data_IF_145199891001
#
_entry.id   IF_145199891001
#
_cell.length_a   1.000
_cell.length_b   1.000
_cell.length_c   1.000
_cell.angle_alpha   90.00
_cell.angle_beta   90.00
_cell.angle_gamma   90.00
#
_symmetry.space_group_name_H-M   'P 1'
#
loop_
_entity.id
_entity.type
_entity.pdbx_description
1 polymer ?
#
# COMPACT_ATOMS: atom_id res chain seq x y z
N UNK A 1 15.45 -12.16 28.21
CA UNK A 1 14.15 -12.32 27.79
C UNK A 1 13.96 -12.65 26.64
N UNK A 2 13.15 -13.68 25.93
CA UNK A 2 13.33 -14.19 24.77
C UNK A 2 12.37 -13.25 24.08
N UNK A 3 12.85 -13.57 22.76
CA UNK A 3 12.35 -12.78 21.40
C UNK A 3 11.21 -12.94 20.72
N UNK A 4 10.35 -12.19 20.76
CA UNK A 4 8.74 -12.67 20.10
C UNK A 4 9.11 -13.25 18.45
N UNK A 5 8.40 -14.61 18.66
CA UNK A 5 8.68 -15.63 17.44
C UNK A 5 7.21 -15.10 16.92
N UNK A 6 7.20 -16.23 15.33
CA UNK A 6 6.20 -15.91 14.99
C UNK A 6 5.37 -17.11 15.24
N UNK A 7 6.03 -18.32 16.02
CA UNK A 7 5.18 -19.39 16.07
C UNK A 7 4.77 -19.00 17.90
N UNK A 8 4.92 -17.83 18.53
CA UNK A 8 4.33 -17.68 19.63
C UNK A 8 2.77 -16.89 19.37
N UNK A 9 2.91 -16.12 18.05
CA UNK A 9 1.59 -15.54 17.71
C UNK A 9 0.94 -16.88 17.12
N UNK A 10 0.93 -17.79 16.49
CA UNK A 10 0.55 -18.75 16.10
C UNK A 10 -0.17 -19.85 17.11
N UNK A 11 0.75 -19.79 18.42
CA UNK A 11 0.03 -20.74 19.18
C UNK A 11 -0.75 -19.69 20.29
N UNK A 12 -0.90 -18.70 20.01
CA UNK A 12 -1.60 -17.61 20.25
C UNK A 12 -3.09 -17.55 19.77
N UNK A 13 -2.78 -17.90 18.43
CA UNK A 13 -3.99 -18.05 16.99
C UNK A 13 -4.82 -19.17 17.62
N UNK A 14 -4.71 -20.71 17.79
CA UNK A 14 -4.87 -21.73 18.16
C UNK A 14 -5.69 -21.79 19.37
N UNK A 15 -4.58 -21.43 20.60
CA UNK A 15 -5.54 -21.48 21.76
C UNK A 15 -5.95 -20.05 22.41
N UNK A 16 -6.35 -18.92 21.73
CA UNK A 16 -6.92 -17.87 22.32
C UNK A 16 -8.04 -17.90 22.63
N UNK A 17 -8.54 -16.89 23.48
CA UNK A 17 -9.48 -17.16 23.85
C UNK A 17 -11.11 -16.78 22.74
N UNK A 18 -12.53 -17.29 22.97
CA UNK A 18 -13.25 -17.40 21.62
C UNK A 18 -13.86 -16.11 21.61
N UNK A 19 -14.43 -15.67 20.55
CA UNK A 19 -15.58 -14.66 20.43
C UNK A 19 -16.33 -14.92 19.24
N UNK A 20 -17.25 -14.36 18.74
CA UNK A 20 -18.08 -14.15 17.88
C UNK A 20 -17.28 -13.21 16.75
N UNK A 21 -17.32 -13.29 15.76
CA UNK A 21 -16.69 -12.00 14.51
C UNK A 21 -17.60 -10.16 14.99
N UNK A 22 -19.03 -10.19 14.82
CA UNK A 22 -19.46 -9.71 15.11
C UNK A 22 -19.24 -8.76 16.75
N UNK A 23 -18.90 -9.89 17.70
CA UNK A 23 -18.78 -9.04 18.72
C UNK A 23 -17.37 -8.49 18.83
N UNK A 24 -16.38 -9.11 18.51
CA UNK A 24 -15.38 -8.40 17.89
C UNK A 24 -15.37 -7.25 17.05
N UNK A 25 -15.71 -6.90 15.58
CA UNK A 25 -16.28 -5.90 15.23
C UNK A 25 -16.70 -4.62 16.12
N UNK A 26 -17.71 -4.91 16.81
CA UNK A 26 -18.19 -4.13 17.61
C UNK A 26 -17.47 -3.76 19.25
N UNK A 27 -16.60 -4.24 19.29
CA UNK A 27 -15.12 -4.43 20.29
C UNK A 27 -14.30 -3.18 19.77
N UNK A 28 -13.80 -3.11 18.80
CA UNK A 28 -12.79 -2.13 17.53
C UNK A 28 -13.60 -1.26 17.61
N UNK A 29 -15.16 -0.73 17.17
CA UNK A 29 -15.80 -0.15 16.55
C UNK A 29 -15.79 1.32 18.44
N UNK A 30 -15.95 0.10 19.28
CA UNK A 30 -16.77 1.06 20.80
C UNK A 30 -15.50 1.61 21.33
N UNK A 31 -14.15 0.50 21.29
CA UNK A 31 -13.10 0.74 21.68
C UNK A 31 -12.37 2.32 21.01
N UNK A 32 -12.28 2.39 19.51
CA UNK A 32 -11.72 3.26 19.11
C UNK A 32 -12.87 4.63 19.19
N UNK A 33 -14.19 4.82 19.43
CA UNK A 33 -14.56 5.68 19.83
C UNK A 33 -14.01 6.16 21.29
N UNK A 34 -14.20 4.88 22.20
CA UNK A 34 -13.77 5.93 23.75
C UNK A 34 -12.63 6.18 23.74
N UNK A 35 -11.55 5.83 23.30
CA UNK A 35 -10.50 6.11 22.68
C UNK A 35 -10.12 7.45 21.94
N UNK A 36 -10.88 7.77 21.08
CA UNK A 36 -11.09 9.02 20.68
C UNK A 36 -11.73 9.87 21.14
N UNK A 37 -12.40 10.00 22.00
CA UNK A 37 -13.18 10.88 23.22
C UNK A 37 -12.08 11.03 24.25
N UNK A 38 -11.22 10.08 24.93
CA UNK A 38 -10.37 10.08 25.75
C UNK A 38 -9.48 11.13 25.80
N UNK A 39 -8.60 10.76 24.36
CA UNK A 39 -7.38 11.71 23.51
C UNK A 39 -8.06 12.99 22.55
N UNK A 40 -9.26 13.31 22.94
CA UNK A 40 -9.91 14.52 22.03
C UNK A 40 -9.42 14.20 20.76
N UNK A 41 -9.41 13.14 19.75
CA UNK A 41 -9.30 13.14 18.63
C UNK A 41 -10.17 13.37 17.27
N UNK A 42 -10.58 14.25 17.05
CA UNK A 42 -11.63 15.00 15.65
C UNK A 42 -10.54 15.02 14.30
N UNK A 43 -11.66 14.37 13.98
CA UNK A 43 -11.47 14.83 11.93
C UNK A 43 -11.75 16.26 12.02
N UNK A 44 -10.93 17.22 11.47
CA UNK A 44 -11.38 18.52 10.85
C UNK A 44 -11.19 18.25 9.07
N UNK A 45 -12.27 18.45 8.33
CA UNK A 45 -12.47 18.30 7.09
C UNK A 45 -11.72 19.37 6.26
N UNK A 46 -11.35 20.65 7.05
CA UNK A 46 -10.17 21.89 6.31
C UNK A 46 -9.19 21.21 6.44
N UNK A 47 -8.32 20.75 7.21
CA UNK A 47 -6.98 20.34 7.50
C UNK A 47 -6.87 18.48 6.17
N UNK A 48 -5.68 18.58 5.29
CA UNK A 48 -4.90 17.62 4.89
C UNK A 48 -4.19 16.95 5.27
N UNK A 49 -3.14 17.62 5.54
CA UNK A 49 -1.83 17.60 6.64
C UNK A 49 -1.98 18.09 7.75
N UNK A 50 -1.85 17.83 8.90
CA UNK A 50 -1.72 18.33 9.69
C UNK A 50 -0.23 18.31 10.59
N UNK A 51 -0.41 19.65 10.46
CA UNK A 51 1.11 20.16 11.64
C UNK A 51 0.95 20.14 13.13
N UNK A 52 0.07 19.50 13.66
CA UNK A 52 -0.15 19.14 15.32
C UNK A 52 0.78 17.68 15.46
N UNK A 53 1.87 18.04 16.31
CA UNK A 53 2.38 17.38 16.20
C UNK A 53 1.72 16.01 18.03
N UNK A 54 0.88 17.08 18.80
CA UNK A 54 0.36 16.00 19.79
C UNK A 54 -0.91 15.36 19.94
N UNK A 55 -1.70 15.75 18.25
CA UNK A 55 -2.41 14.94 17.96
C UNK A 55 -2.19 13.50 17.51
N UNK A 56 -0.68 14.05 16.40
CA UNK A 56 -0.16 12.38 15.96
C UNK A 56 0.12 11.42 17.03
N UNK A 57 0.80 12.08 18.36
CA UNK A 57 1.14 11.37 19.81
C UNK A 57 -0.35 10.22 20.42
N UNK A 58 -1.38 11.15 20.31
CA UNK A 58 -2.05 11.14 21.01
C UNK A 58 -3.03 10.08 20.40
N UNK A 59 -2.38 10.02 19.17
CA UNK A 59 -3.36 8.70 18.08
C UNK A 59 -2.26 7.51 18.02
N UNK A 60 -1.30 8.33 18.22
CA UNK A 60 -0.37 6.44 18.59
C UNK A 60 -0.23 6.02 19.58
N UNK A 61 -0.65 6.81 21.24
CA UNK A 61 -1.28 6.16 22.49
C UNK A 61 -2.60 5.55 22.36
N UNK A 62 -3.62 6.23 21.45
CA UNK A 62 -4.58 5.39 21.67
C UNK A 62 -4.63 4.18 20.67
N UNK A 63 -3.59 4.23 19.53
CA UNK A 63 -3.69 2.73 18.66
C UNK A 63 -2.95 1.55 19.34
N UNK A 64 -2.01 1.97 20.04
CA UNK A 64 -1.72 1.06 21.07
C UNK A 64 -2.40 0.24 22.12
N UNK A 65 -2.93 1.48 22.49
CA UNK A 65 -4.65 1.07 23.48
C UNK A 65 -5.89 0.19 22.75
N UNK A 66 -5.86 0.22 21.82
CA UNK A 66 -6.66 -0.08 21.08
C UNK A 66 -6.12 -1.13 20.46
N UNK A 67 -5.54 -1.89 20.29
CA UNK A 67 -4.16 -3.09 19.86
C UNK A 67 -4.35 -3.90 21.33
N UNK A 68 -3.88 -3.81 22.42
CA UNK A 68 -4.06 -4.09 23.95
C UNK A 68 -5.03 -4.53 24.15
N UNK A 69 -6.07 -4.16 24.10
CA UNK A 69 -7.76 -3.80 24.44
C UNK A 69 -8.26 -5.08 23.92
N UNK A 70 -7.95 -4.69 22.37
CA UNK A 70 -8.76 -6.02 21.31
C UNK A 70 -8.33 -6.79 20.81
N UNK A 71 -6.60 -7.03 20.65
CA UNK A 71 -6.09 -8.34 20.07
C UNK A 71 -5.84 -8.20 18.46
N UNK A 72 -5.73 -9.37 18.03
CA UNK A 72 -6.32 -10.03 16.65
C UNK A 72 -7.09 -10.82 16.56
N UNK A 73 -7.87 -10.79 15.79
CA UNK A 73 -8.96 -11.76 15.75
C UNK A 73 -8.66 -12.89 14.41
N UNK A 74 -8.62 -14.01 14.33
CA UNK A 74 -8.71 -15.42 13.79
C UNK A 74 -10.08 -15.93 13.19
N UNK A 75 -10.91 -15.63 12.01
CA UNK A 75 -11.87 -15.94 11.34
C UNK A 75 -12.10 -17.32 11.35
N UNK A 76 -11.11 -18.13 11.32
CA UNK A 76 -10.85 -18.73 10.50
C UNK A 76 -11.29 -20.47 12.04
N UNK A 77 -10.68 -19.92 13.30
CA UNK A 77 -11.31 -20.51 14.36
C UNK A 77 -11.80 -19.99 15.48
N UNK A 78 -12.60 -18.61 14.86
CA UNK A 78 -13.02 -17.66 16.12
C UNK A 78 -12.58 -17.79 17.22
N UNK A 79 -11.25 -17.26 17.02
CA UNK A 79 -10.43 -16.70 18.69
C UNK A 79 -9.61 -15.57 18.55
N UNK A 80 -9.25 -14.80 19.09
CA UNK A 80 -8.38 -13.82 19.88
C UNK A 80 -6.88 -13.85 20.17
N UNK A 81 -5.80 -13.88 19.08
CA UNK A 81 -4.40 -13.42 19.34
C UNK A 81 -4.34 -11.84 20.57
N UNK A 82 -4.48 -12.73 21.85
CA UNK A 82 -3.95 -11.18 23.00
C UNK A 82 -2.91 -11.31 23.20
N UNK A 83 -2.37 -9.94 23.04
CA UNK A 83 -0.86 -9.36 23.25
C UNK A 83 -0.83 -8.21 24.36
N UNK A 84 0.89 -9.09 25.01
CA UNK A 84 0.72 -7.69 26.30
C UNK A 84 1.72 -6.55 25.79
N UNK A 85 1.65 -5.47 26.61
CA UNK A 85 2.60 -4.60 26.30
C UNK A 85 4.30 -4.62 26.18
N UNK A 86 4.58 -5.84 26.84
CA UNK A 86 6.07 -6.29 26.59
C UNK A 86 5.93 -7.17 25.33
N UNK A 87 5.38 -7.54 24.36
CA UNK A 87 5.62 -8.50 23.88
C UNK A 87 5.56 -7.21 22.38
N UNK A 88 4.26 -6.24 22.48
CA UNK A 88 4.29 -5.38 21.64
C UNK A 88 5.59 -4.13 21.49
N UNK A 89 6.32 -4.06 22.72
CA UNK A 89 7.68 -3.09 22.80
C UNK A 89 8.48 -4.01 22.37
N UNK A 90 8.68 -5.12 22.62
CA UNK A 90 9.58 -6.49 22.11
C UNK A 90 9.32 -6.22 20.54
N UNK A 91 8.48 -6.49 19.66
CA UNK A 91 8.34 -6.35 18.12
C UNK A 91 8.59 -5.13 18.09
N UNK A 92 8.13 -4.06 18.29
CA UNK A 92 8.61 -2.70 18.07
C UNK A 92 10.21 -2.18 17.74
N UNK A 93 10.52 -3.20 18.71
CA UNK A 93 12.31 -2.86 19.26
C UNK A 93 12.86 -3.48 18.14
N UNK A 94 12.73 -4.56 17.96
CA UNK A 94 13.26 -4.64 17.32
C UNK A 94 12.38 -5.36 15.01
N UNK A 95 12.10 -4.49 14.96
CA UNK A 95 11.54 -4.07 13.62
C UNK A 95 13.04 -3.19 12.95
N UNK A 96 12.61 -4.00 11.96
CA UNK A 96 13.61 -3.23 10.54
C UNK A 96 13.35 -1.96 10.59
N UNK A 97 14.31 -1.00 10.62
CA UNK A 97 14.47 0.36 10.49
C UNK A 97 14.93 0.82 9.06
N UNK A 98 15.47 -0.32 8.33
CA UNK A 98 16.66 -0.60 6.91
C UNK A 98 16.47 -1.60 6.38
N UNK A 99 16.44 -1.64 5.64
CA UNK A 99 16.53 -3.04 4.88
C UNK A 99 16.95 -2.73 2.89
N UNK A 100 17.76 -3.76 2.82
CA UNK A 100 18.66 -3.88 1.40
C UNK A 100 17.72 -4.86 0.65
N UNK A 101 17.64 -4.22 -0.86
CA UNK A 101 17.16 -5.31 -1.52
C UNK A 101 17.29 -5.41 -3.23
N UNK A 102 18.19 -6.35 -3.83
CA UNK A 102 18.44 -5.95 -5.01
C UNK A 102 19.91 -6.02 -5.64
N UNK A 103 20.39 -6.31 -6.17
CA UNK A 103 21.42 -6.16 -6.84
C UNK A 103 22.05 -5.08 -7.96
N UNK A 104 23.50 -4.87 -8.00
CA UNK A 104 24.06 -3.58 -8.81
C UNK A 104 23.43 -2.73 -9.33
N UNK A 105 23.06 -1.81 -9.92
CA UNK A 105 22.35 -1.13 -10.44
C UNK A 105 20.66 -0.64 -9.70
N UNK A 106 20.22 -2.16 -9.77
CA UNK A 106 18.92 -2.22 -9.19
C UNK A 106 19.03 -2.63 -7.42
N UNK A 107 20.26 -2.42 -7.08
CA UNK A 107 20.20 -2.76 -5.37
C UNK A 107 19.47 -1.15 -4.91
N UNK A 108 18.12 -1.40 -4.15
CA UNK A 108 17.53 -0.52 -3.11
C UNK A 108 17.54 0.02 -1.82
N UNK A 109 18.29 0.61 -1.22
CA UNK A 109 18.12 0.68 0.53
C UNK A 109 16.53 1.49 0.84
N UNK A 110 15.88 0.63 1.38
CA UNK A 110 14.31 1.02 1.75
C UNK A 110 14.45 1.64 3.64
N UNK A 111 13.96 2.17 3.79
CA UNK A 111 14.48 3.28 5.56
C UNK A 111 12.92 3.59 5.87
N UNK A 112 12.87 3.77 6.77
CA UNK A 112 11.81 4.17 7.64
C UNK A 112 12.26 5.76 7.46
N UNK A 113 11.39 6.74 7.06
CA UNK A 113 11.18 8.17 7.42
C UNK A 113 10.87 9.08 8.69
N UNK A 114 11.32 9.73 8.83
CA UNK A 114 10.60 10.81 9.90
C UNK A 114 9.75 11.94 9.07
N UNK A 115 8.35 12.20 9.91
CA UNK A 115 7.91 13.66 9.52
C UNK A 115 9.13 14.72 9.30
N UNK A 116 8.72 14.84 8.12
CA UNK A 116 9.15 16.23 7.09
C UNK A 116 11.09 15.62 6.34
N UNK A 117 10.94 14.56 6.67
CA UNK A 117 12.34 13.91 6.02
C UNK A 117 12.54 14.48 5.06
N UNK A 118 13.84 14.64 4.66
CA UNK A 118 14.77 15.35 3.40
C UNK A 118 15.37 14.33 2.30
N UNK A 119 15.19 13.07 3.08
CA UNK A 119 15.64 12.03 2.28
C UNK A 119 14.55 11.53 1.52
N UNK A 120 15.56 10.86 0.13
CA UNK A 120 14.48 10.83 -0.73
C UNK A 120 13.70 9.22 -0.42
N UNK A 121 12.56 9.49 -0.83
CA UNK A 121 11.79 8.45 -0.52
C UNK A 121 11.91 6.92 -1.10
N UNK A 122 11.40 5.75 -0.95
CA UNK A 122 11.16 4.73 -1.72
C UNK A 122 9.97 4.78 -2.45
N UNK A 123 10.03 4.52 -3.60
CA UNK A 123 9.07 4.21 -4.29
C UNK A 123 9.09 2.85 -5.06
N UNK A 124 7.86 2.25 -4.38
CA UNK A 124 6.66 0.85 -4.60
C UNK A 124 6.26 1.16 -5.83
N UNK A 125 6.16 0.76 -7.12
CA UNK A 125 5.17 0.74 -8.38
C UNK A 125 5.10 -0.26 -9.40
N UNK A 126 4.03 0.23 -9.95
CA UNK A 126 3.89 -1.22 -10.94
C UNK A 126 2.32 -1.48 -11.28
N UNK A 127 2.03 -2.23 -12.06
CA UNK A 127 0.52 -2.56 -12.62
C UNK A 127 -0.02 -2.36 -11.73
N UNK A 128 0.16 -3.26 -10.23
CA UNK A 128 -0.79 -2.85 -8.92
C UNK A 128 -1.70 -3.79 -9.21
N UNK A 129 -1.21 -5.30 -9.77
CA UNK A 129 -2.73 -5.97 -10.09
C UNK A 129 -3.38 -5.99 -10.61
N UNK A 130 -3.91 -4.64 -11.64
CA UNK A 130 -4.29 -4.74 -12.67
C UNK A 130 -4.62 -5.96 -13.39
N UNK A 131 -6.18 -6.20 -13.69
CA UNK A 131 -6.27 -6.88 -15.03
C UNK A 131 -5.73 -7.03 -16.19
N UNK A 132 -4.82 -7.76 -16.58
CA UNK A 132 -3.98 -7.86 -17.66
C UNK A 132 -3.80 -9.28 -18.50
N UNK A 133 -4.05 -8.86 -19.88
CA UNK A 133 -4.29 -10.38 -20.93
C UNK A 133 -3.20 -10.58 -21.10
N UNK A 134 -2.90 -11.90 -21.53
CA UNK A 134 -1.65 -12.59 -21.18
C UNK A 134 -0.67 -11.85 -22.29
N UNK A 135 -1.62 -11.62 -24.06
CA UNK A 135 -0.43 -10.79 -24.57
C UNK A 135 0.33 -9.75 -24.15
N UNK A 136 -0.47 -9.12 -23.50
CA UNK A 136 0.34 -7.47 -22.92
C UNK A 136 1.18 -7.64 -21.52
N UNK A 137 0.84 -8.79 -20.76
CA UNK A 137 1.40 -9.01 -19.65
C UNK A 137 2.93 -8.55 -19.62
N UNK A 138 4.12 -9.18 -20.32
CA UNK A 138 5.67 -8.94 -20.63
C UNK A 138 5.44 -7.75 -21.13
N UNK A 139 4.88 -7.09 -22.05
CA UNK A 139 5.39 -5.10 -22.46
C UNK A 139 4.80 -4.16 -21.38
N UNK A 140 3.94 -5.15 -20.81
CA UNK A 140 3.10 -3.42 -19.36
C UNK A 140 3.72 -3.73 -18.52
N UNK A 141 3.86 -4.76 -18.11
CA UNK A 141 5.18 -4.96 -16.63
C UNK A 141 6.79 -4.51 -17.08
N UNK A 142 6.94 -4.57 -18.14
CA UNK A 142 8.64 -4.35 -18.53
C UNK A 142 8.37 -2.57 -18.69
N UNK A 143 7.63 -1.66 -19.34
CA UNK A 143 7.42 -0.55 -19.57
C UNK A 143 7.44 0.25 -17.96
N UNK A 144 6.72 -0.67 -17.18
CA UNK A 144 7.13 -0.28 -15.75
C UNK A 144 8.23 -0.09 -15.09
N UNK A 145 8.59 -1.10 -15.02
CA UNK A 145 10.21 -1.38 -14.90
C UNK A 145 11.38 -0.51 -15.55
N UNK A 146 11.26 -0.25 -16.55
CA UNK A 146 11.86 0.81 -17.42
C UNK A 146 11.80 2.19 -16.86
N UNK A 147 10.72 3.06 -15.88
CA UNK A 147 10.76 3.89 -15.20
C UNK A 147 11.96 3.97 -14.21
N UNK A 148 12.99 4.75 -14.89
CA UNK A 148 14.02 5.14 -13.45
C UNK A 148 13.71 5.57 -12.52
N UNK A 149 12.80 5.95 -12.23
CA UNK A 149 12.24 6.32 -10.58
C UNK A 149 11.92 5.79 -9.86
N UNK A 150 11.31 4.29 -10.57
CA UNK A 150 10.82 3.11 -9.71
C UNK A 150 11.79 2.50 -8.94
N UNK A 151 11.93 2.14 -7.79
CA UNK A 151 12.72 1.33 -6.71
C UNK A 151 12.61 0.25 -7.12
N UNK A 152 11.12 0.08 -6.55
CA UNK A 152 10.70 -1.79 -6.12
C UNK A 152 9.45 -1.74 -7.76
N UNK A 153 9.19 -3.13 -7.99
CA UNK A 153 8.23 -3.63 -8.86
C UNK A 153 7.23 -3.58 -7.86
N UNK A 154 5.83 -2.75 -7.75
CA UNK A 154 4.97 -2.93 -7.04
C UNK A 154 3.78 -4.05 -7.66
N UNK A 155 3.79 -5.41 -7.05
CA UNK A 155 2.78 -5.78 -7.86
C UNK A 155 3.00 -6.07 -9.71
N UNK A 156 3.01 -7.28 -10.27
CA UNK A 156 2.83 -7.40 -12.09
C UNK A 156 1.26 -7.56 -11.83
N UNK A 157 1.19 -7.02 -13.29
CA UNK A 157 -0.98 -7.31 -13.90
C UNK A 157 -0.99 -8.81 -13.75
N UNK A 158 -2.33 -8.51 -13.07
CA UNK A 158 -2.99 -9.71 -13.03
C UNK A 158 -3.57 -10.46 -14.08
N UNK A 159 -2.86 -12.08 -14.30
CA UNK A 159 -3.45 -12.59 -15.12
C UNK A 159 -5.05 -13.35 -15.21
N UNK A 160 -5.91 -13.17 -15.50
CA UNK A 160 -7.34 -13.44 -15.80
C UNK A 160 -7.95 -14.33 -16.42
N UNK A 161 -7.06 -14.63 -17.09
CA UNK A 161 -7.65 -15.19 -18.42
C UNK A 161 -6.54 -16.12 -19.41
N UNK A 162 -6.64 -17.87 -19.24
CA UNK A 162 -5.85 -18.00 -20.00
C UNK A 162 -6.50 -19.27 -20.62
N UNK A 163 -5.81 -19.80 -22.03
CA UNK A 163 -6.44 -20.89 -22.91
C UNK A 163 -8.18 -20.87 -22.91
N UNK A 164 -8.60 -19.97 -23.33
CA UNK A 164 -10.36 -19.82 -23.65
C UNK A 164 -10.96 -19.78 -22.59
N UNK A 165 -10.49 -19.35 -20.98
CA UNK A 165 -11.00 -19.24 -19.74
C UNK A 165 -10.77 -17.76 -19.48
N UNK A 166 -12.40 -17.02 -19.47
CA UNK A 166 -12.11 -15.97 -19.42
C UNK A 166 -11.87 -15.16 -18.33
N UNK A 167 -12.54 -15.97 -16.70
CA UNK A 167 -11.94 -15.84 -15.93
C UNK A 167 -11.56 -17.06 -14.82
N UNK A 168 -10.78 -17.18 -14.31
CA UNK A 168 -9.63 -18.15 -13.58
C UNK A 168 -10.20 -17.88 -12.43
N UNK A 169 -10.88 -18.78 -12.16
CA UNK A 169 -11.62 -18.71 -10.42
C UNK A 169 -10.48 -19.20 -9.42
N UNK A 170 -11.00 -18.64 -8.17
CA UNK A 170 -9.87 -18.95 -7.18
C UNK A 170 -10.48 -20.29 -7.26
N UNK A 171 -9.04 -21.06 -6.49
CA UNK A 171 -8.53 -22.45 -6.07
C UNK A 171 -8.67 -23.65 -6.91
N UNK A 172 -8.57 -22.89 -8.46
CA UNK A 172 -8.97 -23.53 -10.09
C UNK A 172 -7.17 -24.42 -9.85
N UNK A 173 -7.30 -25.15 -10.98
CA UNK A 173 -6.41 -25.67 -11.62
C UNK A 173 -5.44 -24.72 -12.35
N UNK A 174 -6.56 -23.67 -12.78
CA UNK A 174 -5.71 -22.51 -14.11
C UNK A 174 -4.97 -21.26 -12.95
N UNK A 175 -5.09 -21.29 -11.49
CA UNK A 175 -5.04 -20.72 -10.70
C UNK A 175 -3.52 -20.78 -10.82
N UNK A 176 -3.40 -21.85 -10.08
CA UNK A 176 -2.15 -22.51 -10.23
C UNK A 176 -1.04 -22.39 -11.36
N UNK A 177 -1.83 -22.94 -12.12
CA UNK A 177 -0.88 -22.07 -13.62
C UNK A 177 -0.88 -20.91 -13.79
N UNK A 178 -1.71 -20.17 -13.67
CA UNK A 178 -1.44 -18.45 -13.51
C UNK A 178 -0.20 -17.59 -12.56
N UNK A 179 -0.43 -18.35 -11.65
CA UNK A 179 0.78 -18.07 -10.53
C UNK A 179 2.30 -18.20 -11.25
N UNK A 180 2.13 -20.05 -11.92
CA UNK A 180 3.58 -20.41 -12.24
C UNK A 180 3.71 -19.27 -13.69
N UNK A 181 3.13 -19.33 -14.64
CA UNK A 181 2.92 -18.34 -15.36
C UNK A 181 3.39 -16.43 -15.46
N UNK A 182 2.70 -15.98 -14.38
CA UNK A 182 3.32 -14.67 -13.97
C UNK A 182 4.64 -14.69 -13.60
N UNK A 183 5.11 -15.88 -12.62
CA UNK A 183 6.37 -15.69 -12.18
C UNK A 183 7.52 -15.82 -13.45
N UNK A 184 7.56 -16.75 -14.64
CA UNK A 184 7.89 -16.46 -15.57
C UNK A 184 7.92 -15.62 -16.38
N UNK A 185 6.77 -14.54 -16.97
CA UNK A 185 7.02 -13.91 -17.75
C UNK A 185 7.22 -12.83 -16.87
N UNK A 186 7.10 -12.33 -15.49
CA UNK A 186 7.80 -11.43 -14.53
C UNK A 186 9.39 -11.37 -14.74
N UNK A 187 9.65 -12.59 -14.99
CA UNK A 187 11.67 -12.46 -15.13
C UNK A 187 11.82 -12.62 -16.36
N UNK A 188 10.92 -12.46 -17.77
CA UNK A 188 10.92 -12.25 -18.60
C UNK A 188 10.71 -10.58 -18.87
N UNK A 189 10.34 -9.92 -18.28
CA UNK A 189 9.90 -8.46 -18.47
C UNK A 189 11.45 -7.66 -17.19
N UNK A 190 11.58 -8.74 -16.49
CA UNK A 190 12.76 -7.75 -15.51
C UNK A 190 14.00 -7.62 -16.57
N UNK A 191 14.23 -9.02 -17.24
CA UNK A 191 15.48 -9.21 -18.22
C UNK A 191 15.17 -8.13 -19.36
N UNK A 192 13.99 -8.07 -19.67
CA UNK A 192 13.97 -6.95 -21.06
C UNK A 192 14.01 -5.63 -20.83
N UNK A 193 13.61 -5.29 -19.68
CA UNK A 193 13.89 -4.40 -18.85
C UNK A 193 15.09 -3.68 -18.97
N UNK A 194 16.01 -5.07 -18.23
CA UNK A 194 17.63 -4.43 -18.03
C UNK A 194 17.61 -4.31 -16.56
N UNK A 195 16.49 -4.85 -16.07
CA UNK A 195 16.75 -4.79 -14.76
C UNK A 195 16.83 -6.18 -13.83
N UNK A 196 17.43 -6.88 -14.27
CA UNK A 196 17.24 -8.05 -13.52
C UNK A 196 16.88 -9.09 -12.34
N UNK A 197 17.62 -7.72 -11.65
CA UNK A 197 17.49 -7.97 -9.99
C UNK A 197 16.60 -6.71 -9.54
N UNK A 198 16.04 -6.35 -9.94
CA UNK A 198 14.75 -5.21 -8.84
C UNK A 198 14.29 -5.49 -8.18
N UNK A 199 13.88 -5.39 -7.24
CA UNK A 199 13.19 -5.85 -6.35
C UNK A 199 11.95 -6.33 -6.35
N UNK A 200 10.71 -7.07 -6.05
CA UNK A 200 9.69 -6.98 -6.52
C UNK A 200 8.42 -7.48 -5.27
N UNK A 201 7.55 -6.70 -4.79
CA UNK A 201 6.24 -7.26 -3.68
C UNK A 201 5.69 -8.23 -4.63
N UNK A 202 5.43 -9.10 -3.97
CA UNK A 202 4.45 -10.24 -4.70
C UNK A 202 3.72 -10.60 -3.44
N UNK A 203 2.56 -11.35 -3.89
CA UNK A 203 1.06 -11.68 -3.19
C UNK A 203 -0.24 -11.54 -3.85
N UNK A 204 -1.07 -11.49 -2.85
CA UNK A 204 -2.55 -12.03 -3.59
C UNK A 204 -2.86 -10.82 -5.03
N UNK A 205 -2.71 -9.79 -4.42
CA UNK A 205 -2.93 -8.97 -5.57
C UNK A 205 -2.53 -9.11 -6.78
N UNK A 206 -1.42 -10.07 -7.13
CA UNK A 206 -1.53 -10.84 -8.48
C UNK A 206 -2.21 -11.48 -8.99
N UNK A 207 -3.79 -11.65 -7.82
CA UNK A 207 -4.77 -12.33 -8.35
C UNK A 207 -4.84 -13.79 -8.34
N UNK A 208 -3.92 -14.17 -7.59
CA UNK A 208 -3.55 -16.00 -7.16
C UNK A 208 -4.02 -16.28 -5.78
N UNK A 209 -5.31 -17.09 -5.23
CA UNK A 209 -5.38 -17.49 -4.07
C UNK A 209 -4.29 -17.65 -3.27
N UNK A 210 -4.71 -17.64 -1.73
CA UNK A 210 -3.46 -17.68 -0.93
C UNK A 210 -2.87 -18.50 -1.25
N UNK A 211 -2.98 -19.66 -1.01
CA UNK A 211 -1.57 -20.98 -1.19
C UNK A 211 -1.38 -21.65 -2.35
N UNK A 212 -2.51 -20.78 -3.27
CA UNK A 212 -2.13 -21.30 -4.98
C UNK A 212 -0.65 -20.53 -5.58
N UNK A 213 -0.46 -19.33 -4.61
CA UNK A 213 0.55 -18.58 -5.15
C UNK A 213 2.06 -19.16 -4.66
N UNK A 214 1.95 -20.41 -3.78
CA UNK A 214 3.26 -21.28 -3.46
C UNK A 214 3.48 -22.05 -4.66
N UNK A 215 2.62 -22.40 -5.09
CA UNK A 215 2.69 -22.90 -6.39
C UNK A 215 4.47 -22.01 -7.52
N UNK A 216 4.03 -20.80 -7.67
CA UNK A 216 5.03 -20.54 -8.09
C UNK A 216 6.60 -20.42 -7.53
N UNK A 217 6.47 -20.77 -5.97
CA UNK A 217 8.22 -20.64 -5.37
C UNK A 217 9.06 -21.05 -6.30
N UNK A 218 8.81 -22.36 -7.08
CA UNK A 218 10.07 -22.87 -7.35
C UNK A 218 10.89 -21.92 -8.51
N UNK A 219 10.18 -21.14 -8.96
CA UNK A 219 10.24 -20.54 -10.19
C UNK A 219 10.28 -18.74 -10.31
N UNK A 220 10.27 -18.95 -9.12
CA UNK A 220 10.88 -17.37 -8.80
C UNK A 220 11.40 -16.94 -8.81
N UNK A 221 11.72 -15.34 -9.84
CA UNK A 221 13.35 -14.28 -9.76
C UNK A 221 14.42 -14.79 -8.24
N UNK A 222 15.43 -15.14 -8.74
CA UNK A 222 16.30 -15.58 -7.84
C UNK A 222 16.96 -14.74 -7.13
N UNK A 223 17.45 -15.26 -5.63
CA UNK A 223 17.22 -14.74 -4.50
C UNK A 223 15.94 -14.14 -3.57
N UNK A 224 15.68 -14.92 -2.55
CA UNK A 224 14.76 -15.04 -1.88
C UNK A 224 14.12 -13.24 -1.04
N UNK A 225 15.26 -12.58 -0.66
CA UNK A 225 15.75 -11.75 0.11
C UNK A 225 14.96 -10.17 -0.72
N UNK A 226 15.15 -10.37 -2.28
CA UNK A 226 14.61 -9.15 -3.20
C UNK A 226 13.03 -9.52 -3.70
N UNK A 227 12.23 -10.90 -2.70
CA UNK A 227 11.25 -10.40 -3.13
C UNK A 227 10.20 -10.09 -1.70
N UNK A 228 9.65 -8.74 -2.09
CA UNK A 228 9.16 -8.93 -0.80
C UNK A 228 7.54 -9.81 -0.65
N UNK A 229 7.40 -10.55 0.61
CA UNK A 229 6.03 -11.46 0.05
C UNK A 229 5.03 -11.27 0.87
N UNK A 230 3.60 -10.94 0.28
CA UNK A 230 2.46 -9.65 0.59
C UNK A 230 1.78 -10.34 1.31
N UNK A 231 1.48 -10.39 2.85
CA UNK A 231 0.99 -10.70 3.80
C UNK A 231 0.11 -9.75 3.98
N UNK A 232 -1.66 -9.88 4.57
CA UNK A 232 -2.42 -8.72 4.28
C UNK A 232 -3.32 -9.07 5.55
N UNK A 233 -3.61 -8.46 6.62
CA UNK A 233 -5.01 -8.54 7.34
C UNK A 233 -6.25 -7.94 6.73
N UNK A 234 -7.09 -8.93 7.51
CA UNK A 234 -8.46 -8.69 6.85
C UNK A 234 -8.71 -7.50 7.49
N UNK A 235 -9.87 -6.85 7.09
CA UNK A 235 -10.40 -5.49 7.97
C UNK A 235 -11.17 -5.73 8.62
N UNK A 236 -11.48 -5.78 10.20
CA UNK A 236 -10.05 -4.74 10.78
C UNK A 236 -9.41 -5.50 12.00
N UNK A 237 -8.06 -5.76 11.76
CA UNK A 237 -7.08 -6.30 12.80
C UNK A 237 -7.77 -7.85 13.09
N UNK A 238 -7.94 -8.66 11.23
CA UNK A 238 -8.42 -9.72 11.72
C UNK A 238 -7.33 -10.53 10.61
N UNK A 239 -7.21 -11.56 10.87
CA UNK A 239 -6.44 -12.49 10.40
C UNK A 239 -7.17 -14.29 10.20
N UNK A 240 -6.72 -14.79 8.96
CA UNK A 240 -6.86 -16.10 9.03
C UNK A 240 -5.91 -17.21 8.91
N UNK A 241 -6.32 -18.75 9.25
CA UNK A 241 -4.96 -19.65 9.36
C UNK A 241 -4.67 -19.92 7.91
N UNK A 242 -5.11 -19.06 6.70
CA UNK A 242 -4.44 -19.52 5.28
C UNK A 242 -3.19 -18.39 5.20
N UNK A 243 -3.65 -17.04 5.69
CA UNK A 243 -2.04 -15.94 5.97
C UNK A 243 -1.33 -16.22 7.03
N UNK A 244 -1.73 -17.31 8.43
CA UNK A 244 -0.31 -17.44 9.21
C UNK A 244 0.10 -18.69 8.14
N UNK A 245 -0.47 -19.53 7.59
CA UNK A 245 0.30 -20.88 7.12
C UNK A 245 1.09 -20.03 5.79
N UNK A 246 0.91 -19.36 5.55
CA UNK A 246 1.65 -18.64 3.79
C UNK A 246 3.22 -17.50 4.89
N UNK A 247 2.21 -16.85 5.92
CA UNK A 247 3.27 -15.93 6.92
C UNK A 247 4.57 -17.15 7.39
N UNK A 248 3.98 -18.68 7.93
CA UNK A 248 4.75 -19.47 8.30
C UNK A 248 6.12 -20.30 6.84
N UNK A 249 5.49 -20.58 5.72
CA UNK A 249 6.20 -20.49 4.66
C UNK A 249 7.48 -19.19 4.42
N UNK A 250 6.97 -18.47 4.35
CA UNK A 250 7.48 -17.36 3.66
C UNK A 250 8.23 -17.00 5.04
N UNK A 251 8.76 -17.03 5.97
CA UNK A 251 9.52 -16.71 6.91
C UNK A 251 10.29 -17.92 6.85
N UNK A 252 9.59 -19.01 6.43
CA UNK A 252 11.27 -20.38 6.80
C UNK A 252 12.16 -20.96 5.48
N UNK A 253 11.27 -19.48 4.65
CA UNK A 253 12.11 -19.70 3.06
C UNK A 253 13.37 -18.63 2.86
N UNK A 254 13.05 -17.52 4.25
CA UNK A 254 14.04 -16.29 3.92
C UNK A 254 13.20 -15.03 3.12
N UNK A 255 12.16 -14.87 2.66
CA UNK A 255 11.29 -13.61 2.19
C UNK A 255 11.09 -13.02 3.62
N UNK A 256 11.42 -11.43 3.29
CA UNK A 256 11.35 -10.80 3.64
C UNK A 256 9.80 -10.28 3.14
N UNK A 257 8.85 -9.64 4.52
CA UNK A 257 7.70 -9.50 4.31
C UNK A 257 7.05 -8.49 3.63
N UNK A 258 6.24 -8.00 3.06
CA UNK A 258 5.41 -6.92 2.92
C UNK A 258 3.50 -7.48 3.58
N UNK A 259 4.07 -6.69 5.14
CA UNK A 259 2.71 -6.86 5.67
C UNK A 259 1.72 -5.33 5.67
N UNK A 260 0.58 -5.99 5.59
CA UNK A 260 -0.26 -4.65 5.37
C UNK A 260 -1.24 -4.25 5.81
N UNK A 261 -2.41 -3.64 5.64
CA UNK A 261 -3.33 -3.15 6.28
C UNK A 261 -4.47 -2.67 5.44
N UNK A 262 -5.80 -2.95 5.69
CA UNK A 262 -7.00 -1.81 5.22
C UNK A 262 -7.96 -1.63 5.60
N UNK A 263 -7.75 -0.55 6.47
CA UNK A 263 -8.24 0.36 7.64
C UNK A 263 -9.74 1.28 6.44
N UNK A 264 -11.31 0.61 6.97
CA UNK A 264 -12.49 0.72 6.20
C UNK A 264 -12.94 2.26 7.09
N UNK A 265 -13.10 3.73 6.04
CA UNK A 265 -13.24 4.68 6.91
C UNK A 265 -14.90 4.55 6.36
N UNK A 266 -15.53 4.61 7.51
CA UNK A 266 -17.07 4.69 7.37
C UNK A 266 -17.48 3.68 7.82
N UNK A 267 -16.81 2.31 7.64
CA UNK A 267 -16.58 0.84 8.30
C UNK A 267 -16.60 0.65 9.51
N UNK A 268 -16.52 -0.81 10.07
CA UNK A 268 -16.35 -0.83 11.53
C UNK A 268 -15.04 -0.05 12.11
N UNK A 269 -13.85 0.32 11.59
CA UNK A 269 -13.48 1.70 12.41
C UNK A 269 -13.87 2.95 12.78
N UNK A 270 -15.10 3.44 12.26
CA UNK A 270 -15.72 4.21 12.04
C UNK A 270 -15.34 5.78 10.93
N UNK A 271 -15.49 6.64 11.38
CA UNK A 271 -15.11 8.30 10.85
C UNK A 271 -13.82 8.05 10.96
N UNK A 272 -12.95 9.07 9.88
CA UNK A 272 -11.70 9.50 9.96
C UNK A 272 -10.80 9.57 11.04
N UNK A 273 -10.84 10.24 12.30
CA UNK A 273 -10.51 10.14 13.44
C UNK A 273 -10.38 8.74 14.37
N UNK A 274 -11.39 7.88 14.41
CA UNK A 274 -11.51 6.27 14.92
C UNK A 274 -10.65 5.75 13.92
N UNK A 275 -10.77 6.13 12.61
CA UNK A 275 -10.13 5.27 11.72
C UNK A 275 -8.59 5.65 11.75
N UNK A 276 -8.20 6.36 11.69
CA UNK A 276 -6.53 6.62 12.62
C UNK A 276 -6.30 6.10 13.07
N UNK A 277 -7.09 6.11 14.68
CA UNK A 277 -6.66 5.14 16.03
C UNK A 277 -6.30 3.59 15.16
N UNK A 278 -7.38 2.91 14.91
CA UNK A 278 -7.20 1.83 13.97
C UNK A 278 -6.32 1.46 13.19
N UNK A 279 -6.24 2.26 12.06
CA UNK A 279 -4.95 2.31 11.47
C UNK A 279 -3.38 1.87 11.78
N UNK A 280 -3.51 2.68 13.01
CA UNK A 280 -2.30 2.91 13.74
C UNK A 280 -1.94 1.77 14.53
N UNK A 281 -3.27 1.26 15.46
CA UNK A 281 -3.05 -0.39 15.71
C UNK A 281 -2.82 -1.77 14.93
N UNK A 282 -2.94 -1.40 13.64
CA UNK A 282 -2.92 -2.14 12.49
C UNK A 282 -1.62 -1.56 12.16
N UNK A 283 -1.15 -0.83 11.74
CA UNK A 283 0.59 -0.85 11.23
C UNK A 283 1.54 -1.28 12.67
N UNK A 284 1.04 -1.43 13.96
CA UNK A 284 1.83 -1.86 14.94
C UNK A 284 1.55 -3.37 14.92
N UNK A 285 0.32 -4.42 14.66
CA UNK A 285 0.06 -5.57 14.54
C UNK A 285 1.05 -6.26 13.74
N UNK A 286 1.48 -5.40 11.89
CA UNK A 286 1.75 -5.92 11.04
C UNK A 286 3.14 -6.58 11.29
N UNK A 287 4.16 -5.65 12.27
CA UNK A 287 5.40 -6.15 12.57
C UNK A 287 4.60 -7.16 13.94
N UNK A 288 3.69 -7.01 14.77
CA UNK A 288 4.12 -8.00 16.23
C UNK A 288 3.51 -9.13 15.86
N UNK A 289 2.32 -9.89 14.79
CA UNK A 289 2.18 -10.89 14.23
C UNK A 289 2.49 -11.56 13.22
N UNK A 290 2.86 -10.28 11.88
CA UNK A 290 3.53 -10.87 11.07
C UNK A 290 5.12 -10.71 10.97
N UNK A 291 6.02 -9.97 11.93
CA UNK A 291 7.29 -9.70 11.12
C UNK A 291 7.60 -8.91 10.49
N UNK A 292 6.74 -8.21 9.73
CA UNK A 292 6.57 -6.93 8.39
C UNK A 292 7.59 -6.28 8.48
N UNK A 293 8.67 -6.61 7.18
CA UNK A 293 9.83 -5.25 7.36
C UNK A 293 9.54 -4.53 6.66
N UNK A 294 8.06 -4.33 5.00
CA UNK A 294 7.25 -3.27 5.01
C UNK A 294 6.41 -3.10 5.15
N UNK A 295 5.55 -2.50 6.19
CA UNK A 295 4.71 -2.04 6.91
C UNK A 295 3.68 -1.36 6.10
N UNK A 296 2.77 -1.70 5.59
CA UNK A 296 1.88 -1.05 4.88
C UNK A 296 0.32 -1.02 5.12
N UNK A 297 -0.37 0.32 5.04
CA UNK A 297 -2.02 0.41 4.65
C UNK A 297 -2.03 1.17 3.75
N UNK A 298 -3.57 0.64 2.79
CA UNK A 298 -4.18 0.90 2.08
C UNK A 298 -5.61 1.85 2.49
N UNK A 299 -5.68 2.45 3.15
CA UNK A 299 -7.16 2.67 3.65
C UNK A 299 -8.08 2.99 3.02
N UNK A 300 -9.25 2.87 3.02
CA UNK A 300 -10.26 2.73 1.91
C UNK A 300 -11.68 3.67 2.40
N UNK A 301 -11.73 4.62 1.88
CA UNK A 301 -13.59 5.01 2.42
C UNK A 301 -14.80 4.37 1.58
N UNK A 302 -15.46 4.22 2.31
CA UNK A 302 -16.74 3.47 1.93
C UNK A 302 -17.69 3.60 0.74
N UNK A 303 -17.70 4.97 1.07
CA UNK A 303 -18.09 5.52 -0.30
C UNK A 303 -17.54 6.02 -1.48
N UNK A 304 -16.07 6.13 -1.64
CA UNK A 304 -15.29 6.80 -2.63
C UNK A 304 -14.30 5.76 -2.84
N UNK A 305 -14.06 4.26 -1.86
CA UNK A 305 -12.96 2.99 -2.67
C UNK A 305 -11.62 3.60 -2.66
N UNK A 306 -11.53 5.17 -2.68
CA UNK A 306 -10.25 5.93 -3.27
C UNK A 306 -9.80 6.40 -1.99
N UNK A 307 -8.44 7.20 -2.18
CA UNK A 307 -8.04 7.51 -0.59
C UNK A 307 -7.61 9.11 -0.67
N UNK A 308 -8.18 9.72 -1.91
CA UNK A 308 -7.65 10.95 -2.26
C UNK A 308 -9.05 11.99 -1.77
N UNK A 309 -9.91 11.68 -1.11
CA UNK A 309 -10.45 12.49 -0.62
C UNK A 309 -10.36 13.09 0.95
N UNK A 310 -11.56 14.25 1.41
CA UNK A 310 -10.17 14.78 2.38
C UNK A 310 -10.47 13.72 3.27
N UNK A 311 -11.27 13.09 4.16
CA UNK A 311 -11.28 12.16 5.63
C UNK A 311 -9.97 11.25 4.81
N UNK A 312 -10.01 10.93 4.23
CA UNK A 312 -8.26 9.66 3.53
C UNK A 312 -7.72 10.46 3.72
N UNK A 313 -7.16 11.63 3.41
CA UNK A 313 -6.12 12.20 3.24
C UNK A 313 -5.90 13.04 4.76
N UNK A 314 -6.63 13.39 5.54
CA UNK A 314 -6.52 13.68 6.68
C UNK A 314 -6.26 12.62 7.91
N UNK A 315 -6.68 11.19 7.53
CA UNK A 315 -6.64 10.13 8.53
C UNK A 315 -4.97 9.56 7.84
N UNK A 316 -4.57 9.82 7.24
CA UNK A 316 -3.45 9.49 6.66
C UNK A 316 -2.54 10.10 7.05
N UNK A 317 -2.58 11.26 6.88
CA UNK A 317 -1.51 12.81 7.38
C UNK A 317 -1.13 12.21 8.91
N UNK A 318 -2.55 12.15 10.17
CA UNK A 318 -2.03 11.90 11.22
C UNK A 318 -1.83 10.18 11.57
N UNK A 319 -2.43 9.19 11.18
CA UNK A 319 -1.48 8.12 11.40
C UNK A 319 -0.48 7.83 10.87
N UNK A 320 0.18 8.35 9.83
CA UNK A 320 1.17 8.30 9.08
C UNK A 320 2.92 8.85 9.82
N UNK A 321 2.20 10.03 10.26
CA UNK A 321 3.01 10.69 11.49
C UNK A 321 2.40 10.00 12.69
N UNK A 322 1.63 10.07 13.15
CA UNK A 322 1.56 8.95 14.50
C UNK A 322 2.57 7.98 14.28
N UNK A 323 2.85 7.13 13.36
CA UNK A 323 3.95 6.13 13.35
C UNK A 323 5.29 6.10 13.19
N UNK A 324 5.33 7.68 12.41
CA UNK A 324 6.94 8.09 11.90
C UNK A 324 7.51 8.97 13.37
N UNK A 325 6.95 9.20 13.94
CA UNK A 325 7.27 10.15 15.42
C UNK A 325 7.67 9.19 16.53
N UNK A 326 6.88 7.93 16.47
CA UNK A 326 6.52 6.92 17.80
C UNK A 326 7.29 5.86 17.46
N UNK A 327 7.48 5.37 16.05
CA UNK A 327 8.53 4.06 15.49
C UNK A 327 9.42 4.30 14.91
N UNK A 328 10.18 3.35 14.44
CA UNK A 328 11.63 3.08 12.97
C UNK A 328 10.27 2.39 11.98
N UNK A 329 8.95 2.11 12.25
CA UNK A 329 8.49 1.57 11.18
C UNK A 329 8.69 1.68 9.78
N UNK A 330 9.42 0.77 8.92
CA UNK A 330 9.47 1.05 6.78
C UNK A 330 7.36 1.16 6.92
N UNK A 331 7.13 2.36 7.09
CA UNK A 331 5.70 2.40 6.41
C UNK A 331 5.80 2.82 5.02
N UNK A 332 4.82 2.11 4.28
CA UNK A 332 4.10 2.63 3.58
C UNK A 332 3.00 2.74 3.31
N UNK A 333 1.96 3.64 2.03
CA UNK A 333 0.73 4.11 2.20
C UNK A 333 0.43 3.63 0.43
N UNK A 334 -0.77 3.13 0.10
CA UNK A 334 -1.13 3.31 -1.55
C UNK A 334 -1.59 4.14 -2.03
N UNK A 335 -1.31 4.81 -2.66
CA UNK A 335 -2.19 5.74 -3.81
C UNK A 335 -3.31 5.48 -4.74
N UNK A 336 -4.45 5.26 -4.02
CA UNK A 336 -5.65 4.88 -4.88
C UNK A 336 -6.64 6.55 -5.45
N UNK A 337 -6.69 6.11 -6.42
CA UNK A 337 -7.21 7.84 -7.25
C UNK A 337 -8.86 7.06 -7.40
N UNK A 338 -9.52 8.20 -7.78
CA UNK A 338 -11.01 8.11 -8.28
C UNK A 338 -10.72 7.84 -9.63
N UNK A 339 -9.86 9.15 -10.44
CA UNK A 339 -9.27 9.54 -11.59
C UNK A 339 -8.58 8.35 -12.19
N UNK A 340 -8.74 7.55 -13.65
CA UNK A 340 -8.56 6.86 -14.38
C UNK A 340 -6.79 7.31 -15.43
N UNK A 341 -5.94 6.01 -15.45
CA UNK A 341 -5.10 6.23 -16.20
C UNK A 341 -5.12 7.29 -17.29
N UNK A 342 -4.28 7.84 -18.08
CA UNK A 342 -4.52 8.75 -18.74
C UNK A 342 -5.51 9.96 -18.89
N UNK A 343 -5.72 10.37 -17.39
CA UNK A 343 -6.51 11.53 -17.14
C UNK A 343 -5.87 12.60 -16.63
N UNK A 344 -6.14 13.78 -16.47
CA UNK A 344 -5.06 14.53 -15.62
C UNK A 344 -5.89 14.85 -14.39
N UNK A 345 -6.71 13.93 -13.84
CA UNK A 345 -7.51 14.26 -12.62
C UNK A 345 -6.77 13.06 -11.68
N UNK A 346 -6.41 11.59 -12.09
CA UNK A 346 -5.42 10.80 -11.55
C UNK A 346 -4.24 11.43 -11.53
N UNK A 347 -3.52 12.21 -12.44
CA UNK A 347 -1.73 12.57 -11.72
C UNK A 347 -2.46 13.74 -10.40
N UNK A 348 -3.55 14.61 -10.67
CA UNK A 348 -3.32 15.59 -9.25
C UNK A 348 -4.37 15.04 -8.59
N UNK A 349 -5.02 14.15 -8.09
CA UNK A 349 -5.21 13.08 -7.15
C UNK A 349 -4.16 12.65 -6.54
N UNK A 350 -3.20 11.86 -7.13
CA UNK A 350 -1.78 11.11 -7.08
C UNK A 350 -0.91 12.17 -6.28
N UNK A 351 -0.65 13.66 -6.99
CA UNK A 351 0.26 14.21 -6.39
C UNK A 351 -0.33 14.69 -5.02
N UNK A 352 -1.43 14.79 -4.98
CA UNK A 352 -1.84 15.29 -3.58
C UNK A 352 -1.80 14.39 -2.24
N UNK A 353 -1.84 13.02 -2.84
CA UNK A 353 -1.87 12.07 -1.47
C UNK A 353 -0.46 11.52 -1.67
N UNK A 354 0.46 11.78 -2.67
CA UNK A 354 2.32 11.42 -2.49
C UNK A 354 2.28 12.32 -1.53
N UNK A 355 2.17 14.03 -2.08
CA UNK A 355 2.68 15.27 -0.88
C UNK A 355 2.28 14.82 0.18
N UNK A 356 1.14 14.64 0.99
CA UNK A 356 0.37 13.90 2.14
C UNK A 356 0.97 13.37 2.71
N UNK A 357 1.54 11.71 2.06
CA UNK A 357 1.86 11.07 2.63
C UNK A 357 3.53 11.05 2.80
N UNK A 358 4.23 11.82 2.19
CA UNK A 358 5.82 12.34 2.07
C UNK A 358 6.41 13.17 3.33
N UNK A 359 5.23 14.06 3.53
CA UNK A 359 5.64 15.03 4.75
C UNK A 359 5.42 14.44 6.18
N UNK A 360 4.53 13.23 5.85
CA UNK A 360 4.07 12.40 7.12
C UNK A 360 5.24 11.00 7.72
N UNK A 361 6.15 11.29 6.85
CA UNK A 361 6.89 10.12 7.23
C UNK A 361 6.82 9.05 6.32
N UNK A 362 5.71 9.07 5.29
CA UNK A 362 6.06 7.52 4.27
C UNK A 362 6.63 7.58 3.57
N UNK A 363 7.19 6.28 3.05
CA UNK A 363 7.77 6.04 1.68
C UNK A 363 6.25 6.08 0.85
N UNK A 364 6.86 5.63 -0.68
CA UNK A 364 4.90 5.60 -1.10
C UNK A 364 4.62 4.68 -2.31
N UNK A 365 3.88 4.10 -2.42
CA UNK A 365 3.32 3.13 -2.87
C UNK A 365 2.04 3.28 -4.09
N UNK A 366 2.18 3.39 -5.31
CA UNK A 366 1.34 3.45 -6.56
C UNK A 366 2.02 4.49 -7.44
N UNK A 367 0.45 5.14 -8.11
CA UNK A 367 -0.39 5.21 -8.05
C UNK A 367 -1.35 4.33 -8.69
N UNK A 368 -2.30 3.79 -7.94
CA UNK A 368 -3.60 3.03 -9.05
C UNK A 368 -4.68 3.51 -9.23
N UNK A 369 -5.85 3.04 -10.02
CA UNK A 369 -7.43 3.58 -10.04
C UNK A 369 -7.72 2.67 -8.89
N UNK A 370 -8.88 3.26 -8.31
CA UNK A 370 -9.98 2.26 -7.80
C UNK A 370 -10.67 1.64 -8.38
N UNK A 371 -10.95 1.72 -9.25
CA UNK A 371 -11.58 1.13 -10.27
C UNK A 371 -11.12 0.66 -11.33
N UNK A 372 -10.31 0.20 -11.99
CA UNK A 372 -10.17 -0.32 -13.29
C UNK A 372 -11.34 -0.60 -13.92
N UNK A 373 -11.49 -0.50 -15.42
CA UNK A 373 -12.81 -0.70 -15.69
C UNK A 373 -12.61 -1.64 -16.94
N UNK A 374 -11.18 -2.16 -17.44
CA UNK A 374 -10.69 -2.60 -18.69
C UNK A 374 -9.42 -3.54 -17.93
N UNK A 375 -9.02 -4.54 -19.05
CA UNK A 375 -7.71 -4.76 -18.56
C UNK A 375 -7.31 -3.94 -19.60
N UNK A 376 -5.35 -3.89 -18.76
CA UNK A 376 -4.48 -3.47 -19.07
C UNK A 376 -4.93 -1.70 -18.93
N UNK A 377 -5.83 -1.81 -17.75
CA UNK A 377 -5.88 -0.51 -17.28
C UNK A 377 -5.39 0.33 -16.86
N UNK A 378 -3.61 0.61 -17.12
CA UNK A 378 -2.53 1.53 -16.03
C UNK A 378 -2.02 1.74 -17.35
N UNK A 379 -0.76 3.04 -16.49
CA UNK A 379 0.24 3.10 -17.73
C UNK A 379 1.84 3.50 -16.69
N UNK A 380 2.75 3.60 -17.28
CA UNK A 380 4.12 4.01 -15.96
C UNK A 380 3.93 5.68 -16.06
N UNK A 381 3.28 6.25 -17.33
CA UNK A 381 3.66 7.33 -16.64
C UNK A 381 3.07 8.02 -15.44
N UNK A 382 2.29 7.81 -14.95
CA UNK A 382 1.62 8.20 -13.90
C UNK A 382 2.70 7.57 -12.62
N UNK A 383 3.46 6.70 -12.52
CA UNK A 383 4.13 6.16 -11.46
C UNK A 383 5.47 7.24 -11.65
N UNK A 384 5.60 7.77 -13.12
CA UNK A 384 6.95 8.83 -13.05
C UNK A 384 6.56 10.37 -12.46
N UNK A 385 5.50 10.57 -12.70
CA UNK A 385 4.76 11.97 -12.46
C UNK A 385 4.58 11.82 -10.78
N UNK A 386 4.59 10.68 -10.44
CA UNK A 386 4.02 10.23 -9.10
C UNK A 386 5.42 10.09 -7.87
N UNK A 387 6.67 9.78 -8.59
CA UNK A 387 7.91 9.97 -7.84
C UNK A 387 8.85 11.39 -7.99
N UNK A 388 8.57 11.81 -9.28
CA UNK A 388 8.93 13.15 -8.99
C UNK A 388 8.20 13.95 -7.84
N UNK A 389 7.18 14.02 -7.70
CA UNK A 389 6.06 14.84 -6.98
C UNK A 389 7.08 14.18 -5.58
N UNK A 390 6.60 12.70 -5.67
CA UNK A 390 7.17 12.40 -4.17
C UNK A 390 8.78 13.03 -3.74
N UNK A 391 9.61 13.20 -4.29
CA UNK A 391 10.88 13.15 -3.96
C UNK A 391 10.91 15.12 -4.37
N UNK A 392 10.22 15.78 -4.52
CA UNK A 392 10.05 17.27 -4.69
C UNK A 392 9.45 17.43 -2.89
N UNK A 393 8.62 16.75 -2.88
CA UNK A 393 7.89 16.72 -1.37
C UNK A 393 8.49 16.68 -0.07
N UNK A 394 9.84 15.75 -0.24
CA UNK A 394 10.74 15.99 0.57
C UNK A 394 11.44 17.12 1.39
N UNK A 395 11.57 18.57 0.29
CA UNK A 395 11.58 19.96 0.81
C UNK A 395 10.51 20.87 1.32
N UNK A 396 9.14 20.05 1.30
CA UNK A 396 8.14 20.54 1.96
C UNK A 396 8.15 20.78 3.42
N UNK A 397 7.60 21.76 4.02
CA UNK A 397 6.89 21.41 5.57
C UNK A 397 5.58 21.13 5.53
N UNK A 398 4.61 20.59 6.53
CA UNK A 398 3.05 19.90 6.74
C UNK A 398 2.55 21.57 6.15
N UNK A 399 2.99 22.59 6.81
CA UNK A 399 2.06 23.52 6.76
C UNK A 399 1.98 23.94 5.08
N UNK A 400 3.15 24.13 4.41
CA UNK A 400 2.86 24.66 2.73
C UNK A 400 2.26 23.59 2.27
N UNK A 401 2.69 21.94 2.55
CA UNK A 401 2.21 20.86 1.70
C UNK A 401 0.43 20.95 1.96
N UNK A 402 0.12 21.24 3.43
CA UNK A 402 -1.29 21.07 3.12
C UNK A 402 -1.93 22.81 2.26
N UNK A 403 -1.04 23.45 2.46
CA UNK A 403 -1.57 24.48 1.38
C UNK A 403 -1.84 23.85 -0.48
N UNK A 404 -0.67 23.79 -0.61
CA UNK A 404 -0.86 22.72 -1.60
C UNK A 404 -1.55 21.61 -1.93
N UNK A 405 -1.82 20.91 -1.02
CA UNK A 405 -2.84 19.76 -0.96
C UNK A 405 -4.51 20.37 -0.95
N UNK A 406 -4.52 21.29 -0.25
CA UNK A 406 -5.68 22.11 -0.17
C UNK A 406 -6.32 22.48 -2.11
N UNK A 407 -5.53 23.37 -2.50
CA UNK A 407 -5.26 23.38 -3.78
C UNK A 407 -5.71 22.39 -4.72
N UNK A 408 -5.11 21.49 -4.98
CA UNK A 408 -4.88 19.68 -5.40
C UNK A 408 -6.72 19.41 -5.27
N UNK A 409 -7.18 19.23 -3.89
CA UNK A 409 -8.41 18.69 -3.78
C UNK A 409 -9.06 19.30 -4.13
N UNK A 410 -9.63 20.88 -4.06
CA UNK A 410 -10.50 21.54 -4.62
C UNK A 410 -10.43 21.69 -6.47
N UNK A 411 -9.36 21.25 -6.69
CA UNK A 411 -9.76 20.96 -8.80
C UNK A 411 -10.81 19.38 -8.85
N UNK A 412 -10.89 18.47 -7.82
CA UNK A 412 -11.39 17.05 -7.77
C UNK A 412 -11.90 16.81 -7.21
N UNK A 413 -12.42 17.20 -6.34
CA UNK A 413 -13.18 16.84 -5.27
C UNK A 413 -14.75 16.56 -5.06
N UNK A 414 -15.31 17.40 -6.17
CA UNK A 414 -16.78 17.04 -6.49
C UNK A 414 -16.91 16.17 -8.06
N UNK A 415 -15.48 15.71 -8.18
CA UNK A 415 -15.91 14.22 -8.91
C UNK A 415 -14.92 13.46 -9.13
N UNK A 416 -14.97 12.91 -7.36
CA UNK A 416 -14.63 11.59 -7.12
C UNK A 416 -15.74 10.32 -7.14
N UNK A 417 -16.90 10.62 -7.50
CA UNK A 417 -18.00 9.76 -7.85
C UNK A 417 -17.61 8.69 -8.67
N UNK A 418 -17.74 7.59 -8.92
CA UNK A 418 -16.73 6.82 -10.52
C UNK A 418 -17.78 7.59 -11.70
N UNK A 419 -19.02 7.28 -11.42
CA UNK A 419 -19.80 8.29 -12.68
C UNK A 419 -19.50 9.20 -13.04
N UNK A 420 -18.91 10.31 -12.23
CA UNK A 420 -18.13 11.64 -12.91
C UNK A 420 -16.63 11.71 -13.20
N UNK A 421 -16.32 10.67 -12.44
CA UNK A 421 -14.25 10.41 -12.79
C UNK A 421 -14.12 10.09 -13.85
N UNK A 422 -13.30 10.51 -14.53
CA UNK A 422 -12.63 10.39 -15.73
C UNK A 422 -12.45 8.91 -16.33
N UNK A 423 -12.71 8.19 -17.36
CA UNK A 423 -12.67 6.63 -17.82
C UNK A 423 -11.84 5.90 -17.92
N UNK A 424 -10.70 7.50 -18.39
CA UNK A 424 -9.04 6.91 -18.51
C UNK A 424 -9.02 6.28 -20.01
N UNK A 425 -8.06 5.54 -20.19
CA UNK A 425 -7.69 5.19 -21.53
C UNK A 425 -6.23 3.69 -20.88
N UNK A 426 -6.59 2.45 -21.72
CA UNK A 426 -5.93 1.35 -21.21
C UNK A 426 -4.63 1.52 -21.64
N UNK A 427 -3.52 1.01 -21.55
CA UNK A 427 -2.19 0.57 -21.91
C UNK A 427 -1.74 1.07 -23.34
N UNK A 428 -2.31 0.01 -24.00
CA UNK A 428 -2.59 0.31 -25.77
C UNK A 428 -2.87 1.37 -26.32
N UNK A 429 -3.88 2.15 -25.37
CA UNK A 429 -4.55 3.31 -26.06
C UNK A 429 -3.36 5.09 -25.90
N UNK A 430 -2.47 4.20 -24.75
CA UNK A 430 -1.75 5.37 -23.77
C UNK A 430 -0.25 5.44 -24.84
N UNK A 431 0.13 3.73 -24.93
CA UNK A 431 1.78 3.54 -25.44
C UNK A 431 1.39 3.02 -27.22
N UNK A 432 2.57 3.04 -27.69
CA UNK A 432 3.07 2.48 -28.62
C UNK A 432 3.57 1.07 -27.65
N UNK A 433 2.91 0.15 -27.68
CA UNK A 433 3.41 -1.27 -27.12
C UNK A 433 4.76 -1.89 -27.75
N UNK A 434 5.21 -1.47 -28.98
CA UNK A 434 6.68 -2.33 -29.58
C UNK A 434 7.38 -1.64 -29.32
N UNK A 435 7.51 -0.09 -29.14
CA UNK A 435 8.71 0.46 -28.59
C UNK A 435 8.53 0.94 -26.79
N UNK A 436 7.64 1.09 -26.27
CA UNK A 436 7.12 1.17 -24.84
C UNK A 436 7.18 2.60 -24.82
N UNK A 437 6.96 3.28 -25.54
CA UNK A 437 6.76 4.66 -25.50
C UNK A 437 5.61 5.39 -25.44
N UNK A 438 5.09 6.62 -24.25
CA UNK A 438 3.94 6.75 -24.38
C UNK A 438 3.79 8.25 -25.44
N UNK A 439 2.16 7.73 -26.09
CA UNK A 439 1.73 8.83 -27.08
C UNK A 439 1.96 10.06 -27.25
N UNK A 440 2.18 10.85 -28.07
CA UNK A 440 1.93 12.17 -27.34
C UNK A 440 0.73 12.69 -26.51
N UNK A 441 -0.16 12.39 -26.79
CA UNK A 441 -0.97 13.19 -26.08
C UNK A 441 -0.89 12.49 -24.64
N UNK A 442 -0.69 11.08 -24.29
CA UNK A 442 -0.69 11.05 -22.79
C UNK A 442 0.91 11.97 -22.39
N UNK A 443 2.05 11.99 -23.09
CA UNK A 443 2.98 13.06 -22.92
C UNK A 443 2.47 14.24 -22.32
N UNK A 444 1.42 14.58 -23.26
CA UNK A 444 1.01 16.08 -23.33
C UNK A 444 0.36 16.10 -21.58
N UNK A 445 -0.24 15.40 -21.19
CA UNK A 445 -1.14 15.42 -20.29
C UNK A 445 -0.18 14.97 -18.80
N UNK A 446 1.07 14.28 -19.12
CA UNK A 446 1.98 14.42 -17.87
C UNK A 446 2.50 15.93 -17.91
N UNK A 447 2.72 16.23 -18.89
CA UNK A 447 3.89 17.67 -18.93
C UNK A 447 2.69 19.07 -18.62
N UNK A 448 1.13 18.92 -18.56
CA UNK A 448 0.14 19.77 -18.39
C UNK A 448 0.25 19.15 -16.65
N UNK A 449 -0.22 18.62 -16.42
CA UNK A 449 -0.07 17.93 -14.85
C UNK A 449 1.37 18.30 -14.14
N UNK A 450 2.47 18.68 -14.36
CA UNK A 450 3.76 18.61 -14.13
C UNK A 450 3.48 20.19 -13.67
N UNK A 451 3.43 21.26 -14.67
CA UNK A 451 3.52 22.68 -14.93
C UNK A 451 2.35 23.03 -14.10
N UNK A 452 1.39 22.24 -13.71
CA UNK A 452 0.16 22.62 -12.97
C UNK A 452 0.66 22.95 -11.38
N UNK A 453 1.17 21.71 -11.14
CA UNK A 453 2.24 20.90 -9.71
C UNK A 453 3.53 22.21 -9.37
N UNK A 454 4.11 22.28 -10.48
CA UNK A 454 5.33 23.72 -10.30
C UNK A 454 4.37 25.28 -10.35
N UNK A 455 3.48 25.51 -10.84
CA UNK A 455 2.74 26.90 -10.76
C UNK A 455 2.13 26.34 -9.24
N UNK A 456 1.53 25.15 -8.59
CA UNK A 456 1.24 25.37 -6.83
C UNK A 456 2.65 25.54 -6.22
N UNK A 457 4.25 25.58 -6.79
CA UNK A 457 5.04 25.63 -5.81
C UNK A 457 5.93 24.40 -5.63
N UNK A 458 5.34 23.45 -6.83
CA UNK A 458 6.64 22.35 -6.17
C UNK A 458 7.79 22.49 -6.99
N UNK A 459 8.67 22.02 -6.81
CA UNK A 459 9.90 22.43 -7.33
C UNK A 459 10.33 20.54 -8.29
N UNK A 460 9.71 20.91 -8.94
CA UNK A 460 9.81 19.71 -10.45
C UNK A 460 10.63 19.95 -11.18
N UNK A 461 12.02 19.63 -11.65
CA UNK A 461 12.68 19.99 -13.00
C UNK A 461 11.68 19.89 -14.53
N UNK A 462 12.18 20.59 -15.09
CA UNK A 462 11.29 21.00 -16.20
C UNK A 462 11.66 20.23 -17.57
#
# INVERSE_FOLDING_TARGET
>A
MTELRFWDMARKAEVGPMMKESDFDMRISMTAMELAKEHDIRYDPSIYVSSDNSLADDVWQAGMNLLLRCGVYNVSNKRVITLTEEEVKEGLKNAAAEFEAGKGKDRVKIRARKVEDRERATIFSGPFGVETTLDMFVPFNQAFMQEPLIDIIFHGGHIQSIDGIATIRANSAFEVIAARLYAELMNQALILAGRPFMPIVWGVAAGVSSLNELGADSIMPRNPEDIFRAVMFLPELKVDDILLSKTAHFMNYGYPLYAGTTTIIGGYAGDANTAAIVATAEQIATVVVFGGIVNHIGPQHVRYRSQTNPASLWMNSVMGQAVARNSHLIGTTSVTTAGRPGSLQMHLEAAALAINSVVSGRNLLGPRPAQPLYPNHHNPLHSRLFAEVAHAATKLKREEANEIVAKLVASYKDTLDFDKSPKGKTFEQSYNVKTLEPTEENLKLYKEAKSKLIDLGLELEE
#
